data_IF_734203431604
#
_entry.id   IF_734203431604
#
_cell.length_a   1.000
_cell.length_b   1.000
_cell.length_c   1.000
_cell.angle_alpha   90.00
_cell.angle_beta   90.00
_cell.angle_gamma   90.00
#
_symmetry.space_group_name_H-M   'P 1'
#
loop_
_entity.id
_entity.type
_entity.pdbx_description
1 polymer ?
#
# COMPACT_ATOMS: atom_id res chain seq x y z
N UNK A 1 46.71 -5.62 -49.04
CA UNK A 1 45.20 -4.70 -50.16
C UNK A 1 45.44 -4.19 -48.54
N UNK A 2 44.47 -2.83 -48.91
CA UNK A 2 43.72 -2.06 -47.29
C UNK A 2 42.16 -2.31 -47.74
N UNK A 3 42.04 -2.74 -46.70
CA UNK A 3 40.43 -2.91 -46.16
C UNK A 3 39.43 -1.71 -46.12
N UNK A 4 38.75 -1.09 -46.61
CA UNK A 4 37.87 0.11 -46.80
C UNK A 4 37.23 -0.22 -45.26
N UNK A 5 36.95 0.86 -44.28
CA UNK A 5 36.35 0.43 -43.12
C UNK A 5 35.02 0.95 -43.75
N UNK A 6 33.92 0.05 -43.46
CA UNK A 6 32.46 0.47 -44.05
C UNK A 6 32.06 0.99 -42.89
N UNK A 7 31.52 2.39 -42.69
CA UNK A 7 31.06 3.02 -42.12
C UNK A 7 29.77 2.84 -41.77
N UNK A 8 28.62 3.21 -40.78
CA UNK A 8 27.45 3.31 -40.23
C UNK A 8 27.09 3.82 -41.25
N UNK A 9 25.74 3.71 -42.18
CA UNK A 9 25.10 5.01 -42.90
C UNK A 9 24.44 6.07 -41.75
N UNK A 10 24.14 7.00 -42.02
CA UNK A 10 22.83 8.23 -41.65
C UNK A 10 21.88 7.49 -41.59
N UNK A 11 21.67 6.37 -42.71
CA UNK A 11 19.97 6.53 -42.52
C UNK A 11 20.07 5.12 -41.53
N UNK A 12 20.85 4.48 -41.43
CA UNK A 12 20.45 3.12 -40.54
C UNK A 12 21.16 3.29 -38.90
N UNK A 13 21.54 4.89 -39.15
CA UNK A 13 21.83 5.57 -37.32
C UNK A 13 20.15 6.04 -37.15
N UNK A 14 19.75 6.75 -37.90
CA UNK A 14 18.00 7.49 -37.90
C UNK A 14 17.13 6.39 -37.91
N UNK A 15 17.29 4.63 -38.68
CA UNK A 15 16.25 3.77 -38.29
C UNK A 15 16.37 3.47 -36.63
N UNK A 16 17.74 3.42 -36.55
CA UNK A 16 17.81 3.00 -34.77
C UNK A 16 17.20 3.99 -33.67
N UNK A 17 17.83 5.43 -34.24
CA UNK A 17 17.20 6.38 -33.26
C UNK A 17 15.65 5.82 -33.07
N UNK A 18 15.04 5.96 -34.37
CA UNK A 18 13.15 5.54 -34.62
C UNK A 18 12.81 4.44 -33.78
N UNK A 19 13.33 3.03 -33.50
CA UNK A 19 12.90 1.90 -33.50
C UNK A 19 13.44 2.27 -31.53
N UNK A 20 14.46 2.87 -31.30
CA UNK A 20 14.67 2.92 -29.79
C UNK A 20 13.49 4.12 -29.61
N UNK A 21 13.00 4.91 -29.94
CA UNK A 21 12.36 6.21 -30.02
C UNK A 21 10.88 5.74 -29.22
N UNK A 22 10.63 4.42 -30.36
CA UNK A 22 9.20 3.67 -30.26
C UNK A 22 9.26 2.72 -28.92
N UNK A 23 10.53 2.14 -28.77
CA UNK A 23 10.61 1.50 -27.64
C UNK A 23 10.86 1.96 -26.02
N UNK A 24 11.52 3.48 -25.91
CA UNK A 24 11.26 4.31 -24.80
C UNK A 24 9.93 4.75 -24.44
N UNK A 25 9.01 5.00 -25.48
CA UNK A 25 7.97 5.55 -24.89
C UNK A 25 6.78 4.52 -24.55
N UNK A 26 7.30 3.11 -24.53
CA UNK A 26 6.30 2.00 -23.92
C UNK A 26 7.09 1.95 -22.62
N UNK A 27 8.19 1.63 -22.42
CA UNK A 27 9.02 1.37 -21.74
C UNK A 27 9.48 2.12 -20.07
N UNK A 28 9.28 3.49 -20.65
CA UNK A 28 9.97 4.56 -19.81
C UNK A 28 8.10 4.91 -18.95
N UNK A 29 7.70 4.76 -19.28
CA UNK A 29 6.09 4.88 -18.28
C UNK A 29 6.10 3.15 -17.32
N UNK A 30 6.01 2.07 -18.03
CA UNK A 30 5.89 1.01 -17.25
C UNK A 30 7.44 1.05 -16.29
N UNK A 31 8.39 1.33 -16.48
CA UNK A 31 9.66 1.46 -15.80
C UNK A 31 9.35 2.07 -14.42
N UNK A 32 8.51 3.52 -14.52
CA UNK A 32 7.79 4.39 -13.82
C UNK A 32 7.32 3.82 -12.73
N UNK A 33 6.06 3.37 -13.03
CA UNK A 33 5.19 2.06 -12.77
C UNK A 33 5.49 1.33 -11.78
N UNK A 34 6.45 0.85 -12.28
CA UNK A 34 7.02 -0.12 -11.15
C UNK A 34 8.15 0.49 -10.48
N UNK A 35 8.63 1.49 -9.88
CA UNK A 35 9.44 2.25 -9.24
C UNK A 35 8.47 2.52 -8.25
N UNK A 36 7.11 3.09 -8.28
CA UNK A 36 6.11 4.25 -7.81
C UNK A 36 5.52 2.55 -6.98
N UNK A 37 5.22 1.24 -7.63
CA UNK A 37 4.73 0.05 -7.14
C UNK A 37 5.92 -0.39 -5.74
N UNK A 38 7.21 -0.27 -6.13
CA UNK A 38 8.41 -0.50 -5.10
C UNK A 38 7.76 0.22 -3.94
N UNK A 39 8.26 1.25 -4.25
CA UNK A 39 7.85 2.15 -3.18
C UNK A 39 6.42 2.36 -2.47
N UNK A 40 5.69 1.65 -3.19
CA UNK A 40 4.06 1.86 -2.45
C UNK A 40 4.28 0.29 -0.99
N UNK A 41 5.55 -0.63 -1.28
CA UNK A 41 5.73 -1.49 -0.73
C UNK A 41 6.24 -1.29 1.01
N UNK A 42 6.87 -0.46 0.85
CA UNK A 42 7.33 0.23 2.10
C UNK A 42 6.18 1.00 3.06
N UNK A 43 4.87 1.30 2.58
CA UNK A 43 4.07 2.01 3.36
C UNK A 43 3.25 0.28 4.01
N UNK A 44 3.19 -0.31 3.42
CA UNK A 44 3.28 -1.74 3.61
C UNK A 44 4.05 -2.22 4.88
N UNK A 45 4.84 -2.00 4.82
CA UNK A 45 5.97 -2.40 5.89
C UNK A 45 5.92 -1.33 7.17
N UNK A 46 5.50 -0.15 6.73
CA UNK A 46 5.27 1.24 7.77
C UNK A 46 3.82 0.48 8.55
N UNK A 47 2.49 -0.23 8.10
CA UNK A 47 1.83 -0.66 8.45
C UNK A 47 2.18 -1.69 9.73
N UNK A 48 3.13 -2.20 9.96
CA UNK A 48 3.13 -3.28 10.55
C UNK A 48 3.13 -3.49 12.08
N UNK A 49 3.75 -2.20 12.75
CA UNK A 49 3.73 -1.14 13.75
C UNK A 49 2.07 -1.21 14.82
N UNK A 50 1.07 -0.44 14.13
CA UNK A 50 0.06 -0.36 13.90
C UNK A 50 -0.80 -1.88 13.54
N UNK A 51 -0.36 -2.67 12.67
CA UNK A 51 -1.18 -4.23 12.66
C UNK A 51 -0.99 -4.90 14.17
N UNK A 52 0.19 -4.48 15.10
CA UNK A 52 0.74 -4.54 16.17
C UNK A 52 -0.13 -4.46 17.43
N UNK A 53 -0.13 -3.34 17.14
CA UNK A 53 -1.06 -2.22 17.81
C UNK A 53 -2.60 -2.77 18.19
N UNK A 54 -3.33 -2.77 16.88
CA UNK A 54 -4.74 -3.29 17.13
C UNK A 54 -4.67 -4.36 17.77
N UNK A 55 -3.80 -5.13 17.15
CA UNK A 55 -3.90 -7.16 18.28
C UNK A 55 -3.65 -6.83 19.37
N UNK A 56 -2.50 -5.92 19.87
CA UNK A 56 -2.60 -5.76 21.43
C UNK A 56 -3.86 -5.31 22.07
N UNK A 57 -4.58 -4.11 21.79
CA UNK A 57 -5.88 -3.96 22.03
C UNK A 57 -6.67 -4.33 22.01
N UNK A 58 -6.78 -5.39 20.96
CA UNK A 58 -7.79 -6.25 20.97
C UNK A 58 -7.49 -7.81 22.02
N UNK A 59 -6.90 -8.14 22.30
CA UNK A 59 -5.99 -8.82 23.41
C UNK A 59 -6.68 -8.15 23.93
N UNK A 60 -6.26 -7.39 24.79
CA UNK A 60 -6.49 -6.67 25.84
C UNK A 60 -8.04 -6.56 26.65
N UNK A 61 -8.84 -6.62 25.40
CA UNK A 61 -10.60 -6.37 25.46
C UNK A 61 -10.21 -4.34 25.61
N UNK A 62 -9.27 -3.72 25.57
CA UNK A 62 -9.52 -2.50 25.70
C UNK A 62 -10.07 -1.97 27.33
N UNK A 63 -9.50 -2.01 27.85
CA UNK A 63 -9.79 -1.25 29.34
C UNK A 63 -9.95 0.44 29.01
N UNK A 64 -8.99 1.26 27.93
CA UNK A 64 -9.16 2.46 27.82
C UNK A 64 -9.99 3.10 26.37
N UNK A 65 -11.32 3.57 26.38
CA UNK A 65 -12.17 3.87 25.54
C UNK A 65 -12.22 4.94 24.77
N UNK A 66 -11.33 5.67 25.06
CA UNK A 66 -11.51 6.86 24.04
C UNK A 66 -10.31 6.88 23.43
N UNK A 67 -9.67 6.14 23.64
CA UNK A 67 -8.53 6.00 21.80
C UNK A 67 -8.95 4.65 21.22
N UNK A 68 -9.43 4.02 21.42
CA UNK A 68 -9.80 2.57 21.03
C UNK A 68 -8.25 1.61 20.67
N UNK A 69 -8.40 1.70 19.13
CA UNK A 69 -7.28 0.44 18.85
C UNK A 69 -6.15 0.90 18.75
N UNK A 70 -6.42 2.70 18.82
CA UNK A 70 -5.27 3.84 18.44
C UNK A 70 -4.56 4.45 19.29
N UNK A 71 -5.13 3.30 20.85
CA UNK A 71 -4.42 3.72 22.10
C UNK A 71 -2.54 2.83 22.30
N UNK A 72 -2.20 4.18 22.72
CA UNK A 72 -0.24 4.02 22.81
C UNK A 72 -0.06 3.68 21.55
N UNK A 73 -0.53 4.11 20.56
CA UNK A 73 0.06 4.20 18.81
C UNK A 73 0.61 5.59 18.80
N UNK A 74 1.53 5.45 17.78
CA UNK A 74 2.05 6.85 17.60
C UNK A 74 2.61 6.58 15.66
N UNK A 75 1.68 7.21 14.76
CA UNK A 75 2.47 7.68 13.33
C UNK A 75 3.51 7.16 13.63
N UNK A 76 3.99 7.10 12.58
CA UNK A 76 5.93 6.57 12.26
C UNK A 76 6.10 8.12 11.85
N UNK A 77 6.90 8.57 11.61
CA UNK A 77 7.81 9.98 11.25
C UNK A 77 7.83 9.86 9.65
N UNK A 78 7.16 10.81 8.77
CA UNK A 78 6.92 10.98 7.51
C UNK A 78 8.35 10.81 7.11
N UNK A 79 8.01 9.77 5.97
CA UNK A 79 9.36 9.45 4.79
C UNK A 79 9.05 10.33 3.39
N UNK A 80 9.98 9.89 2.52
CA UNK A 80 9.96 9.76 1.51
C UNK A 80 8.35 9.62 0.45
N UNK A 81 7.92 8.47 1.31
CA UNK A 81 7.36 7.37 0.27
C UNK A 81 5.86 7.69 1.59
N UNK A 82 5.84 7.63 2.32
CA UNK A 82 4.79 7.58 3.52
C UNK A 82 4.53 8.93 4.42
N UNK A 83 3.69 9.64 4.31
CA UNK A 83 3.02 10.44 5.08
C UNK A 83 2.59 10.32 6.43
N UNK A 84 1.51 9.40 6.24
CA UNK A 84 1.13 8.57 7.54
C UNK A 84 0.71 7.57 7.75
N UNK A 85 0.55 6.71 8.87
CA UNK A 85 -0.57 5.71 9.43
C UNK A 85 -1.13 6.37 10.74
N UNK A 86 -2.37 6.17 10.17
CA UNK A 86 -3.54 6.13 11.40
C UNK A 86 -4.19 4.82 11.48
N UNK A 87 -4.76 4.85 13.05
CA UNK A 87 -5.36 3.62 12.99
C UNK A 87 -7.41 4.29 13.52
N UNK A 88 -8.33 3.56 13.02
CA UNK A 88 -9.64 4.08 13.21
C UNK A 88 -9.87 3.33 14.61
N UNK A 89 -9.94 4.50 15.55
CA UNK A 89 -10.37 4.10 17.03
C UNK A 89 -11.19 2.65 17.34
N UNK A 90 -12.36 3.25 16.61
CA UNK A 90 -13.81 2.19 16.85
C UNK A 90 -13.72 0.84 16.17
N UNK A 91 -12.71 0.61 14.78
CA UNK A 91 -12.55 -0.48 14.19
C UNK A 91 -11.25 -1.10 14.09
N UNK A 92 -10.51 -0.60 14.26
CA UNK A 92 -8.97 -1.15 14.13
C UNK A 92 -8.38 -1.06 12.34
N UNK A 93 -9.56 -0.31 11.39
CA UNK A 93 -8.81 -0.33 10.09
C UNK A 93 -8.07 0.57 10.01
N UNK A 94 -6.72 0.65 9.42
CA UNK A 94 -5.54 0.91 9.64
C UNK A 94 -5.59 1.79 8.28
N UNK A 95 -4.98 3.23 7.83
CA UNK A 95 -5.49 4.17 6.83
C UNK A 95 -3.88 3.81 6.57
N UNK A 96 -2.90 4.26 5.18
CA UNK A 96 -1.55 4.24 5.08
C UNK A 96 -1.83 5.51 4.19
N UNK A 97 -1.23 6.80 4.13
CA UNK A 97 -1.54 7.68 3.33
C UNK A 97 -0.07 7.37 2.47
N UNK A 98 -0.04 7.98 1.28
CA UNK A 98 1.46 7.73 0.42
C UNK A 98 1.92 9.13 0.19
N UNK A 99 3.16 9.37 -0.23
CA UNK A 99 2.98 10.68 -0.97
C UNK A 99 2.86 10.67 -2.15
N UNK A 100 3.16 11.63 -2.92
CA UNK A 100 2.81 11.92 -4.32
C UNK A 100 3.81 10.94 -5.40
N UNK A 101 5.55 10.85 -4.60
CA UNK A 101 6.69 10.20 -4.69
C UNK A 101 5.68 8.37 -5.21
N UNK A 102 4.95 8.18 -4.38
CA UNK A 102 4.27 6.60 -4.30
C UNK A 102 2.76 6.43 -4.89
N UNK A 103 3.08 7.67 -6.04
CA UNK A 103 1.72 7.30 -6.37
C UNK A 103 0.31 7.99 -5.98
N UNK A 104 0.33 9.00 -4.85
CA UNK A 104 -0.60 9.92 -4.16
C UNK A 104 -1.50 8.58 -3.69
N UNK A 105 -2.27 9.04 -2.45
CA UNK A 105 -3.61 8.73 -2.00
C UNK A 105 -3.19 7.44 -0.93
N UNK A 106 -3.85 6.49 -0.68
CA UNK A 106 -4.33 5.72 0.54
C UNK A 106 -4.48 4.31 0.38
N UNK A 107 -3.78 3.31 1.43
CA UNK A 107 -4.43 1.76 1.43
C UNK A 107 -4.98 1.94 2.58
N UNK A 108 -5.46 0.99 2.39
CA UNK A 108 -6.68 0.21 4.16
C UNK A 108 -6.17 -0.62 3.73
N UNK A 109 -6.08 -0.93 5.44
CA UNK A 109 -5.80 -2.72 5.72
C UNK A 109 -6.48 -2.81 7.24
N UNK A 110 -8.05 -3.62 6.49
CA UNK A 110 -9.07 -3.67 7.04
C UNK A 110 -9.10 -5.13 8.32
N UNK A 111 -8.98 -5.13 9.24
CA UNK A 111 -8.99 -6.46 10.32
C UNK A 111 -10.29 -6.85 10.17
N UNK A 112 -10.28 -8.55 10.56
CA UNK A 112 -11.70 -9.23 10.87
C UNK A 112 -11.02 -10.16 11.87
N UNK A 113 -12.09 -10.82 12.40
CA UNK A 113 -11.70 -12.11 13.85
C UNK A 113 -12.63 -12.57 13.81
N UNK A 114 -13.17 -13.85 13.32
CA UNK A 114 -12.85 -14.22 12.19
C UNK A 114 -13.11 -13.52 11.15
N UNK A 115 -12.58 -14.20 9.66
CA UNK A 115 -12.29 -13.47 8.39
C UNK A 115 -13.97 -12.92 8.29
N UNK A 116 -14.56 -12.35 7.46
CA UNK A 116 -16.00 -11.88 7.57
C UNK A 116 -16.26 -11.06 8.60
N UNK A 117 -15.54 -11.44 10.25
CA UNK A 117 -16.33 -10.32 11.48
C UNK A 117 -15.76 -9.35 11.42
N UNK A 118 -16.27 -8.50 11.28
CA UNK A 118 -15.17 -6.99 11.94
C UNK A 118 -15.57 -7.15 13.31
N UNK A 119 -13.99 -6.24 13.65
CA UNK A 119 -13.39 -6.77 15.39
C UNK A 119 -14.57 -6.11 16.11
N UNK A 120 -14.90 -6.26 17.19
CA UNK A 120 -15.37 -5.21 18.60
C UNK A 120 -15.01 -4.00 18.26
N UNK A 121 -16.35 -3.10 18.88
CA UNK A 121 -16.00 -1.57 18.52
C UNK A 121 -14.90 -1.15 19.44
N UNK A 122 -13.59 -0.88 19.14
CA UNK A 122 -12.66 -0.44 20.39
C UNK A 122 -12.79 0.41 21.06
N UNK A 123 -14.21 1.69 20.43
CA UNK A 123 -14.25 2.82 21.70
C UNK A 123 -15.05 2.56 22.99
N UNK A 124 -15.41 0.94 23.28
CA UNK A 124 -15.47 0.43 24.34
C UNK A 124 -14.90 -0.78 24.94
N UNK A 125 -14.94 -1.07 26.65
CA UNK A 125 -14.65 -2.28 26.81
C UNK A 125 -15.38 -3.46 25.73
N UNK A 126 -14.69 -4.42 25.44
CA UNK A 126 -15.53 -5.59 24.87
C UNK A 126 -14.93 -6.87 25.12
N UNK A 127 -14.94 -8.51 24.96
CA UNK A 127 -14.54 -9.73 25.26
C UNK A 127 -13.57 -9.91 23.42
N UNK A 128 -12.41 -10.15 24.20
CA UNK A 128 -11.65 -10.57 22.78
C UNK A 128 -12.29 -12.21 22.17
N UNK A 129 -12.05 -11.70 20.79
CA UNK A 129 -12.26 -12.84 20.25
C UNK A 129 -11.27 -14.17 20.33
N UNK A 130 -11.99 -15.11 20.41
CA UNK A 130 -10.93 -16.35 20.38
C UNK A 130 -9.75 -16.68 18.98
N UNK A 131 -10.52 -15.91 17.86
CA UNK A 131 -10.04 -16.37 16.38
C UNK A 131 -8.58 -15.30 15.96
N UNK A 132 -8.32 -15.55 14.95
CA UNK A 132 -7.28 -14.97 14.89
C UNK A 132 -6.86 -13.88 13.91
N UNK A 133 -6.46 -12.74 14.20
CA UNK A 133 -7.04 -11.46 13.04
C UNK A 133 -6.43 -11.39 11.97
N UNK A 134 -6.94 -11.78 10.82
CA UNK A 134 -7.25 -11.62 9.64
C UNK A 134 -7.08 -10.38 8.80
N UNK A 135 -5.96 -9.92 7.70
CA UNK A 135 -5.75 -8.60 7.09
C UNK A 135 -6.47 -8.51 5.88
N UNK A 136 -7.26 -7.23 5.14
CA UNK A 136 -7.53 -7.43 4.29
C UNK A 136 -6.90 -5.98 3.64
N UNK A 137 -5.98 -6.17 2.49
CA UNK A 137 -5.59 -4.96 2.30
C UNK A 137 -6.15 -4.11 0.81
N UNK A 138 -6.67 -2.60 1.09
CA UNK A 138 -7.25 -2.27 -0.33
C UNK A 138 -7.19 -1.29 -0.77
N UNK A 139 -6.58 -0.81 -1.98
CA UNK A 139 -6.19 0.06 -3.09
C UNK A 139 -7.62 0.57 -3.60
N UNK A 140 -7.27 1.78 -4.71
CA UNK A 140 -8.57 2.27 -5.49
C UNK A 140 -8.94 1.11 -6.24
N UNK A 141 -10.50 0.57 -6.01
CA UNK A 141 -10.99 -0.44 -6.66
C UNK A 141 -11.09 -1.70 -6.43
N UNK A 142 -10.60 -1.86 -5.09
CA UNK A 142 -10.76 -3.30 -4.55
C UNK A 142 -11.93 -3.66 -3.77
N UNK A 143 -12.15 -5.22 -4.05
CA UNK A 143 -13.07 -5.32 -3.44
C UNK A 143 -12.74 -6.60 -2.30
N UNK A 144 -13.70 -6.96 -1.31
CA UNK A 144 -13.84 -7.66 -0.36
C UNK A 144 -14.61 -8.37 0.34
N UNK A 145 -14.42 -9.14 0.74
CA UNK A 145 -16.21 -9.91 1.41
C UNK A 145 -15.55 -9.56 3.08
N UNK A 146 -14.40 -8.99 3.39
CA UNK A 146 -14.42 -8.37 4.80
C UNK A 146 -15.36 -7.51 5.10
N UNK A 147 -15.67 -7.71 6.28
CA UNK A 147 -16.97 -6.75 6.88
C UNK A 147 -16.10 -5.56 7.46
N UNK A 148 -17.03 -4.40 7.02
CA UNK A 148 -16.01 -2.84 7.26
C UNK A 148 -15.15 -2.36 6.20
N UNK A 149 -14.97 -3.17 4.89
CA UNK A 149 -13.82 -2.96 4.29
C UNK A 149 -14.27 -1.65 3.30
N UNK A 150 -13.23 -1.24 3.06
CA UNK A 150 -13.42 -0.07 2.62
C UNK A 150 -12.47 0.15 1.98
N UNK A 151 -12.07 0.00 0.02
CA UNK A 151 -10.85 0.63 -0.73
C UNK A 151 -10.56 1.85 -0.09
N UNK A 152 -8.75 2.03 -0.08
CA UNK A 152 -7.84 2.91 -0.40
C UNK A 152 -8.47 4.31 -1.59
N UNK A 153 -7.85 4.78 -1.80
CA UNK A 153 -7.53 5.50 -2.80
C UNK A 153 -6.23 5.76 -4.12
N UNK A 154 -5.25 4.68 -3.42
CA UNK A 154 -3.73 4.96 -4.17
C UNK A 154 -4.41 4.27 -6.09
N UNK A 155 -3.66 4.84 -7.04
CA UNK A 155 -4.73 3.90 -8.14
C UNK A 155 -4.13 2.71 -8.19
N UNK A 156 -5.15 1.58 -8.46
CA UNK A 156 -4.23 0.03 -8.44
C UNK A 156 -3.27 -0.36 -9.50
N UNK A 157 -2.84 0.48 -10.60
CA UNK A 157 -1.83 0.39 -10.88
C UNK A 157 -0.49 0.15 -10.58
N UNK A 158 -0.69 1.16 -9.66
CA UNK A 158 0.84 1.25 -8.33
C UNK A 158 0.56 0.09 -7.30
N UNK A 159 -0.73 -0.05 -6.58
CA UNK A 159 -1.35 -1.17 -5.46
C UNK A 159 0.07 -2.23 -5.77
N UNK A 160 -0.23 -3.14 -4.56
CA UNK A 160 0.65 -4.71 -4.96
C UNK A 160 -0.79 -5.12 -5.18
N UNK A 161 -0.26 -6.54 -5.73
CA UNK A 161 -1.45 -7.24 -5.81
C UNK A 161 -2.29 -7.67 -4.92
N UNK A 162 -1.85 -7.73 -3.24
CA UNK A 162 -2.13 -8.28 -2.62
C UNK A 162 -3.21 -7.10 -1.84
N UNK A 163 -3.27 -6.06 -2.77
CA UNK A 163 -3.92 -4.79 -2.39
C UNK A 163 -4.80 -4.51 -3.10
N UNK A 164 -5.13 -5.37 -4.57
CA UNK A 164 -6.33 -4.96 -5.67
C UNK A 164 -7.29 -6.24 -5.20
#
# INVERSE_FOLDING_TARGET
MKKYQQGFTLIELMIVVAIIGILAAIALPAYQDYMVRARVTEGLTAASAAKVNVVDVLASGNPSAAAGYGNGYTSPTATENVTSVAIAAGTGVITVTMTAAAGNGTLTLTPNAPSGTALPVGTAAFTPPGDSVAWRCGAAGATSTFAGFTAGTLPARFAPSACK
#
